data_IF_237840610097
#
_entry.id   IF_237840610097
#
_cell.length_a   1.000
_cell.length_b   1.000
_cell.length_c   1.000
_cell.angle_alpha   90.00
_cell.angle_beta   90.00
_cell.angle_gamma   90.00
#
_symmetry.space_group_name_H-M   'P 1'
#
loop_
_entity.id
_entity.type
_entity.pdbx_description
1 polymer ?
#
# COMPACT_ATOMS: atom_id res chain seq x y z
N UNK A 1 -16.17 -30.13 -37.98
CA UNK A 1 -16.23 -29.99 -36.69
C UNK A 1 -14.57 -29.04 -35.80
N UNK A 2 -14.53 -28.15 -36.57
CA UNK A 2 -12.95 -27.37 -35.76
C UNK A 2 -13.40 -26.42 -36.67
N UNK A 3 -14.65 -25.77 -35.77
CA UNK A 3 -15.31 -24.02 -35.58
C UNK A 3 -15.78 -23.75 -34.40
N UNK A 4 -14.94 -23.39 -33.27
CA UNK A 4 -15.45 -22.66 -31.69
C UNK A 4 -14.39 -23.05 -30.96
N UNK A 5 -13.00 -22.57 -31.83
CA UNK A 5 -12.07 -22.13 -30.48
C UNK A 5 -11.12 -20.62 -30.96
N UNK A 6 -12.33 -19.91 -31.39
CA UNK A 6 -11.61 -18.60 -31.60
C UNK A 6 -13.06 -17.95 -30.57
N UNK A 7 -13.51 -18.43 -29.40
CA UNK A 7 -14.19 -17.13 -28.66
C UNK A 7 -12.70 -16.14 -28.11
N UNK A 8 -12.02 -15.69 -28.69
CA UNK A 8 -10.91 -14.29 -27.68
C UNK A 8 -12.02 -13.86 -26.80
N UNK A 9 -11.74 -14.04 -25.83
CA UNK A 9 -12.26 -13.53 -24.34
C UNK A 9 -12.02 -12.00 -24.92
N UNK A 10 -13.15 -10.65 -25.05
CA UNK A 10 -12.93 -9.74 -25.43
C UNK A 10 -12.27 -8.81 -23.92
N UNK A 11 -11.40 -9.06 -23.90
CA UNK A 11 -10.72 -8.16 -22.94
C UNK A 11 -11.69 -6.84 -22.67
N UNK A 12 -12.05 -7.37 -21.73
CA UNK A 12 -13.35 -6.02 -21.16
C UNK A 12 -12.34 -4.89 -21.17
N UNK A 13 -11.88 -3.65 -22.04
CA UNK A 13 -11.42 -2.54 -21.64
C UNK A 13 -11.82 -1.89 -20.46
N UNK A 14 -10.97 -1.76 -19.46
CA UNK A 14 -11.35 -0.87 -18.15
C UNK A 14 -10.51 0.11 -18.34
N UNK A 15 -11.07 1.65 -18.33
CA UNK A 15 -10.90 2.69 -18.19
C UNK A 15 -10.76 3.00 -16.69
N UNK A 16 -9.43 3.65 -16.65
CA UNK A 16 -8.94 3.83 -15.59
C UNK A 16 -8.80 5.15 -15.39
N UNK A 17 -9.22 6.18 -14.74
CA UNK A 17 -8.77 7.63 -14.29
C UNK A 17 -8.00 7.55 -13.04
N UNK A 18 -6.99 8.69 -12.82
CA UNK A 18 -6.24 8.92 -11.80
C UNK A 18 -6.29 10.22 -10.99
N UNK A 19 -6.37 9.76 -9.86
CA UNK A 19 -6.47 11.09 -8.79
C UNK A 19 -5.43 11.40 -8.66
N UNK A 20 -5.00 12.65 -9.09
CA UNK A 20 -3.33 13.37 -8.15
C UNK A 20 -2.12 13.16 -9.58
N UNK A 21 -1.29 13.86 -9.33
CA UNK A 21 0.05 14.57 -10.28
C UNK A 21 1.02 14.17 -9.27
N UNK A 22 1.06 13.39 -8.10
CA UNK A 22 1.81 13.29 -7.18
C UNK A 22 3.19 12.79 -7.87
N UNK A 23 4.33 12.43 -6.78
CA UNK A 23 5.74 11.71 -7.12
C UNK A 23 5.44 10.09 -7.91
N UNK A 24 4.47 9.54 -6.83
CA UNK A 24 4.11 8.46 -6.67
C UNK A 24 3.60 8.04 -8.41
N UNK A 25 2.68 8.35 -8.95
CA UNK A 25 2.02 8.69 -10.24
C UNK A 25 3.13 9.24 -10.68
N UNK A 26 3.56 9.85 -10.84
CA UNK A 26 4.81 10.38 -12.18
C UNK A 26 5.77 9.28 -12.48
N UNK A 27 6.36 8.34 -11.46
CA UNK A 27 7.34 7.24 -11.18
C UNK A 27 6.64 6.16 -11.85
N UNK A 28 5.27 5.77 -11.73
CA UNK A 28 4.60 4.68 -12.76
C UNK A 28 3.75 4.60 -13.36
N UNK A 29 3.46 5.53 -13.64
CA UNK A 29 2.48 5.93 -15.03
C UNK A 29 3.33 5.85 -16.26
N UNK A 30 4.32 5.78 -16.52
CA UNK A 30 4.95 5.00 -17.92
C UNK A 30 4.36 3.90 -17.73
N UNK A 31 5.09 3.37 -16.53
CA UNK A 31 4.67 1.40 -17.53
C UNK A 31 3.28 1.67 -17.01
N UNK A 32 2.51 1.94 -16.28
CA UNK A 32 1.06 1.77 -16.24
C UNK A 32 0.37 1.96 -17.70
N UNK A 33 0.78 2.98 -18.33
CA UNK A 33 0.14 3.33 -19.70
C UNK A 33 0.77 2.00 -20.57
N UNK A 34 2.15 1.64 -20.32
CA UNK A 34 2.90 0.95 -21.64
C UNK A 34 2.49 -0.89 -21.18
N UNK A 35 2.35 -0.82 -20.14
CA UNK A 35 2.04 -2.46 -19.80
C UNK A 35 1.08 -3.21 -18.86
N UNK A 36 0.33 -2.33 -18.70
CA UNK A 36 -0.85 -3.01 -18.36
C UNK A 36 -2.33 -2.72 -19.24
N UNK A 37 -3.57 -4.08 -19.01
CA UNK A 37 -4.51 -3.80 -19.98
C UNK A 37 -5.05 -2.91 -19.44
N UNK A 38 -5.34 -1.57 -18.14
CA UNK A 38 -5.76 -0.80 -18.33
C UNK A 38 -6.02 0.59 -19.42
N UNK A 39 -6.68 1.10 -19.47
CA UNK A 39 -6.79 2.06 -20.37
C UNK A 39 -7.12 3.21 -19.76
N UNK A 40 -5.65 3.92 -19.06
CA UNK A 40 -5.70 5.54 -18.98
C UNK A 40 -6.42 6.24 -19.69
N UNK A 41 -7.81 6.85 -18.74
CA UNK A 41 -9.09 7.55 -19.81
C UNK A 41 -8.53 8.95 -19.41
N UNK A 42 -8.17 9.31 -18.21
CA UNK A 42 -8.42 10.81 -17.44
C UNK A 42 -7.59 10.73 -16.29
N UNK A 43 -6.89 11.70 -15.97
CA UNK A 43 -5.86 12.58 -14.77
C UNK A 43 -6.84 13.82 -14.40
N UNK A 44 -7.23 13.86 -13.07
CA UNK A 44 -7.79 14.55 -12.35
C UNK A 44 -7.01 15.14 -11.08
N UNK A 45 -6.81 16.38 -11.39
CA UNK A 45 -5.67 17.53 -10.66
C UNK A 45 -6.76 18.29 -9.62
N UNK A 46 -6.06 19.20 -8.56
CA UNK A 46 -6.56 20.30 -8.29
C UNK A 46 -6.16 21.38 -9.20
N UNK A 47 -6.72 22.56 -9.06
CA UNK A 47 -6.38 23.48 -9.85
C UNK A 47 -5.25 24.24 -9.95
N UNK A 48 -4.50 24.30 -8.69
CA UNK A 48 -2.89 24.34 -8.63
C UNK A 48 -2.14 23.35 -9.18
N UNK A 49 -2.82 22.59 -9.93
CA UNK A 49 -1.44 20.92 -10.36
C UNK A 49 -2.25 20.95 -11.76
N UNK A 50 -3.34 21.86 -12.51
CA UNK A 50 -3.92 21.83 -13.53
C UNK A 50 -2.80 21.60 -14.77
N UNK A 51 -1.86 22.46 -14.51
CA UNK A 51 -0.66 22.42 -15.89
C UNK A 51 -0.09 21.34 -15.79
N UNK A 52 0.18 20.65 -14.79
CA UNK A 52 0.93 19.18 -14.64
C UNK A 52 0.35 18.06 -15.14
N UNK A 53 -1.42 18.07 -14.72
CA UNK A 53 -1.66 17.03 -15.32
C UNK A 53 -2.23 16.86 -16.63
N UNK A 54 -2.29 18.55 -17.44
CA UNK A 54 -1.87 18.25 -18.73
C UNK A 54 -0.64 18.05 -19.66
N UNK A 55 -0.06 18.19 -19.12
CA UNK A 55 1.68 17.57 -19.43
C UNK A 55 1.70 16.29 -19.30
N UNK A 56 1.23 15.49 -18.43
CA UNK A 56 1.28 14.10 -18.14
C UNK A 56 0.63 13.56 -19.54
N UNK A 57 -1.26 14.31 -19.64
CA UNK A 57 -1.73 13.74 -20.44
C UNK A 57 -0.94 13.82 -21.63
N UNK A 58 -0.52 14.74 -21.95
CA UNK A 58 -0.06 15.28 -23.80
C UNK A 58 1.30 14.40 -23.75
N UNK A 59 2.36 13.83 -22.75
CA UNK A 59 2.98 13.31 -22.44
C UNK A 59 3.24 11.60 -23.15
N UNK A 60 2.01 11.06 -22.39
CA UNK A 60 1.73 10.40 -22.32
C UNK A 60 0.30 9.64 -23.38
N UNK A 61 -0.21 10.83 -24.04
CA UNK A 61 -1.30 10.52 -24.97
C UNK A 61 -2.52 10.12 -24.23
N UNK A 62 -2.57 10.46 -22.84
CA UNK A 62 -4.16 10.20 -22.17
C UNK A 62 -4.97 11.54 -22.67
N UNK A 63 -6.45 10.79 -23.03
CA UNK A 63 -7.56 11.87 -23.82
C UNK A 63 -7.50 12.99 -22.94
N UNK A 64 -7.46 12.78 -21.91
CA UNK A 64 -8.51 13.96 -21.16
C UNK A 64 -7.76 14.39 -19.86
N UNK A 65 -8.00 15.01 -19.04
CA UNK A 65 -7.91 15.83 -18.33
C UNK A 65 -8.72 16.80 -17.29
N UNK A 66 -9.16 16.83 -16.13
CA UNK A 66 -9.35 17.67 -15.39
C UNK A 66 -9.23 18.31 -13.87
N UNK A 67 -9.69 19.35 -13.48
CA UNK A 67 -9.78 19.69 -12.26
C UNK A 67 -11.47 19.64 -11.55
N UNK A 68 -12.14 18.81 -12.15
CA UNK A 68 -13.35 18.22 -11.23
C UNK A 68 -13.41 16.48 -11.50
N UNK A 69 -13.55 16.00 -9.95
CA UNK A 69 -13.33 15.12 -9.70
C UNK A 69 -14.52 13.88 -10.73
N UNK A 70 -16.04 14.82 -10.26
CA UNK A 70 -17.21 14.28 -10.90
C UNK A 70 -17.05 14.00 -12.46
N UNK A 71 -16.32 14.51 -12.92
CA UNK A 71 -16.16 15.07 -14.71
C UNK A 71 -15.15 13.55 -14.53
N UNK A 72 -14.40 13.20 -13.99
CA UNK A 72 -13.23 12.41 -13.69
C UNK A 72 -14.47 10.90 -13.89
N UNK A 73 -15.13 10.62 -12.96
CA UNK A 73 -16.26 9.61 -12.24
C UNK A 73 -16.80 9.30 -13.69
N UNK A 74 -17.43 10.17 -14.64
CA UNK A 74 -17.98 9.95 -15.80
C UNK A 74 -17.00 9.00 -16.79
N UNK A 75 -15.95 9.28 -16.68
CA UNK A 75 -15.15 8.96 -17.81
C UNK A 75 -14.95 7.36 -17.64
N UNK A 76 -15.05 6.98 -16.72
CA UNK A 76 -13.64 5.94 -16.31
C UNK A 76 -14.87 4.69 -15.27
N UNK A 77 -14.14 3.30 -15.15
CA UNK A 77 -14.48 2.40 -14.87
C UNK A 77 -14.17 2.18 -13.20
N UNK A 78 -12.83 2.60 -12.96
CA UNK A 78 -12.43 2.55 -11.89
C UNK A 78 -11.64 3.95 -11.82
N UNK A 79 -11.12 3.97 -10.49
CA UNK A 79 -10.07 5.33 -9.99
C UNK A 79 -8.83 5.07 -9.40
N UNK A 80 -7.76 4.93 -9.52
CA UNK A 80 -6.35 5.08 -8.70
C UNK A 80 -6.21 6.26 -8.04
N UNK A 81 -6.17 6.40 -6.44
CA UNK A 81 -6.41 7.60 -6.12
C UNK A 81 -5.23 7.87 -4.98
N UNK A 82 -4.00 8.83 -5.63
CA UNK A 82 -2.87 9.24 -5.07
C UNK A 82 -2.99 10.48 -5.12
N UNK A 83 -3.32 11.37 -3.69
CA UNK A 83 -3.84 12.11 -2.66
C UNK A 83 -3.30 11.91 -1.83
N UNK A 84 -3.03 13.63 -0.81
CA UNK A 84 -2.45 13.32 0.38
C UNK A 84 -3.26 11.93 1.10
N UNK A 85 -3.08 11.77 2.52
CA UNK A 85 -3.88 10.12 3.04
C UNK A 85 -4.70 10.66 3.95
N UNK A 86 -4.68 12.00 4.35
CA UNK A 86 -6.04 12.70 4.83
C UNK A 86 -7.30 12.59 4.10
N UNK A 87 -7.05 12.67 2.37
CA UNK A 87 -7.71 12.88 1.76
C UNK A 87 -8.73 11.44 0.82
N UNK A 88 -7.93 10.42 1.16
CA UNK A 88 -8.12 9.04 0.52
C UNK A 88 -9.69 8.40 0.94
N UNK A 89 -10.03 8.24 2.38
CA UNK A 89 -11.21 8.06 2.22
C UNK A 89 -12.29 8.79 2.09
N UNK A 90 -12.68 10.24 1.80
CA UNK A 90 -13.48 10.69 1.38
C UNK A 90 -13.32 10.72 -0.20
N UNK A 91 -12.47 10.48 -0.74
CA UNK A 91 -12.23 10.32 -2.31
C UNK A 91 -12.89 8.79 -3.06
N UNK A 92 -12.27 8.21 -1.94
CA UNK A 92 -12.64 6.67 -2.48
C UNK A 92 -14.24 6.16 -2.14
N UNK A 93 -15.01 7.17 -0.94
CA UNK A 93 -16.28 6.83 -0.82
C UNK A 93 -17.59 7.47 -1.75
N UNK A 94 -16.48 8.68 -2.46
CA UNK A 94 -17.24 9.88 -3.58
C UNK A 94 -17.40 8.34 -5.00
N UNK A 95 -16.11 8.42 -4.98
CA UNK A 95 -16.04 7.05 -6.11
C UNK A 95 -16.91 6.21 -6.18
N UNK A 96 -17.13 5.19 -5.21
CA UNK A 96 -18.10 3.93 -4.48
C UNK A 96 -19.37 4.16 -4.75
N UNK A 97 -19.69 5.42 -4.43
CA UNK A 97 -21.34 5.96 -4.07
C UNK A 97 -21.34 6.27 -5.84
N UNK A 98 -20.51 6.52 -6.63
CA UNK A 98 -20.58 6.62 -8.01
C UNK A 98 -20.80 5.39 -9.17
N UNK A 99 -20.68 4.42 -7.84
CA UNK A 99 -20.44 3.03 -9.16
C UNK A 99 -19.11 2.68 -9.50
N UNK A 100 -17.79 3.11 -9.10
CA UNK A 100 -16.97 2.61 -9.55
C UNK A 100 -15.65 2.51 -8.79
N UNK A 101 -14.93 1.35 -9.23
CA UNK A 101 -14.33 0.44 -8.73
C UNK A 101 -13.24 1.32 -8.22
N UNK A 102 -12.40 0.79 -6.77
CA UNK A 102 -11.78 1.82 -6.54
C UNK A 102 -9.95 1.15 -5.81
N UNK A 103 -8.95 1.77 -6.42
CA UNK A 103 -7.68 1.33 -5.85
C UNK A 103 -7.18 2.61 -5.35
N UNK A 104 -6.63 2.40 -4.43
CA UNK A 104 -6.48 3.62 -3.12
C UNK A 104 -4.86 3.61 -2.97
N UNK A 105 -3.98 4.69 -2.62
CA UNK A 105 -2.99 4.38 -2.04
C UNK A 105 -2.77 4.38 -0.91
N UNK A 106 -2.05 3.86 0.01
CA UNK A 106 -1.57 3.20 0.88
C UNK A 106 -1.43 4.95 1.62
N UNK A 107 -1.88 5.14 2.99
CA UNK A 107 -2.79 4.16 3.78
C UNK A 107 -4.26 4.35 3.07
N UNK A 108 -4.61 3.17 3.44
CA UNK A 108 -6.17 3.11 2.72
C UNK A 108 -6.94 4.12 3.27
N UNK A 109 -7.18 4.55 4.48
CA UNK A 109 -7.75 5.82 5.14
C UNK A 109 -6.49 6.21 6.10
N UNK A 110 -6.78 6.96 7.21
CA UNK A 110 -6.47 6.88 8.43
C UNK A 110 -6.82 6.73 10.02
N UNK A 111 -8.01 5.94 9.65
CA UNK A 111 -8.54 5.49 10.52
C UNK A 111 -9.37 4.03 10.54
N UNK A 112 -9.08 2.86 11.14
CA UNK A 112 -9.69 1.73 10.95
C UNK A 112 -11.64 1.77 10.85
N UNK A 113 -12.26 2.86 11.49
CA UNK A 113 -13.20 2.79 11.50
C UNK A 113 -13.76 3.27 9.99
N UNK A 114 -12.99 4.49 9.09
CA UNK A 114 -13.15 5.09 8.13
C UNK A 114 -12.78 3.55 6.66
N UNK A 115 -11.75 2.60 7.12
CA UNK A 115 -10.94 1.42 6.25
C UNK A 115 -12.50 0.51 6.39
N UNK A 116 -12.96 0.51 7.35
CA UNK A 116 -14.26 -0.69 7.92
C UNK A 116 -15.34 -0.01 7.19
N UNK A 117 -15.65 1.03 6.95
CA UNK A 117 -16.80 1.77 6.52
C UNK A 117 -16.68 1.89 4.87
N UNK A 118 -15.67 2.24 4.29
CA UNK A 118 -15.29 1.71 2.75
C UNK A 118 -15.31 0.70 2.05
N UNK A 119 -14.76 -0.50 3.07
CA UNK A 119 -15.00 -2.13 2.60
C UNK A 119 -16.38 -2.52 2.69
N UNK A 120 -17.25 -1.65 3.83
CA UNK A 120 -18.37 -2.48 3.70
C UNK A 120 -19.72 -1.69 2.16
N UNK A 121 -19.21 -0.28 2.38
CA UNK A 121 -19.62 0.23 1.13
C UNK A 121 -19.61 -0.55 -0.11
N UNK A 122 -18.05 -1.12 -0.54
CA UNK A 122 -17.88 -1.49 -1.71
C UNK A 122 -18.53 -3.08 -1.78
N UNK A 123 -18.47 -3.82 -1.03
CA UNK A 123 -19.36 -4.83 -0.73
C UNK A 123 -20.66 -4.52 -0.68
N UNK A 124 -21.71 -3.50 -0.58
CA UNK A 124 -23.11 -3.23 -0.58
C UNK A 124 -23.30 -3.10 -1.82
N UNK A 125 -21.98 -2.34 -2.66
CA UNK A 125 -22.21 -2.02 -4.23
C UNK A 125 -21.92 -3.11 -4.75
N UNK A 126 -21.04 -4.24 -4.43
CA UNK A 126 -20.90 -5.05 -5.54
C UNK A 126 -19.98 -4.58 -6.16
N UNK A 127 -18.95 -3.52 -5.27
CA UNK A 127 -17.49 -3.15 -6.22
C UNK A 127 -16.10 -3.77 -5.88
N UNK A 128 -15.44 -2.98 -6.66
CA UNK A 128 -13.89 -3.51 -5.94
C UNK A 128 -13.31 -2.16 -5.43
N UNK A 129 -12.78 -2.85 -4.20
CA UNK A 129 -11.81 -1.69 -3.50
C UNK A 129 -10.41 -2.25 -3.03
N UNK A 130 -9.98 -1.66 -3.42
CA UNK A 130 -8.14 -2.17 -3.18
C UNK A 130 -7.48 -1.04 -2.68
N UNK A 131 -6.45 -1.61 -1.40
CA UNK A 131 -5.72 -0.35 -1.13
C UNK A 131 -3.97 -1.24 -1.92
N UNK A 132 -3.17 0.28 -2.80
CA UNK A 132 -2.16 -0.39 -3.27
C UNK A 132 -0.96 -0.45 -2.41
N UNK A 133 -1.06 -1.62 -2.09
CA UNK A 133 -0.09 -2.11 -0.90
C UNK A 133 0.43 -3.20 -1.60
N UNK A 134 1.69 -2.57 -1.99
CA UNK A 134 2.99 -3.49 -3.35
C UNK A 134 3.39 -4.62 -2.14
N UNK A 135 3.98 -4.54 -1.13
CA UNK A 135 4.24 -5.90 -0.16
C UNK A 135 3.44 -7.11 -0.11
N UNK A 136 2.02 -7.04 -0.34
CA UNK A 136 0.88 -7.74 -0.97
C UNK A 136 1.05 -8.79 -1.76
N UNK A 137 1.31 -8.25 -3.17
CA UNK A 137 1.47 -8.84 -4.05
C UNK A 137 2.79 -8.89 -4.96
N UNK A 138 3.68 -8.87 -4.29
CA UNK A 138 5.11 -9.10 -4.85
C UNK A 138 5.32 -10.83 -4.53
N UNK A 139 5.62 -11.27 -5.89
CA UNK A 139 6.23 -12.58 -6.10
C UNK A 139 7.21 -13.37 -5.16
N UNK A 140 8.14 -13.06 -4.28
CA UNK A 140 8.88 -13.04 -3.36
C UNK A 140 8.27 -13.41 -2.03
N UNK A 141 7.44 -12.18 -1.98
CA UNK A 141 6.28 -11.99 -0.57
C UNK A 141 5.41 -13.59 -0.48
N UNK A 142 5.22 -14.23 -1.99
CA UNK A 142 4.26 -15.23 -2.00
C UNK A 142 4.87 -16.71 -1.93
N UNK A 143 6.16 -16.11 -2.23
CA UNK A 143 7.51 -17.43 -2.12
C UNK A 143 8.14 -17.13 -0.23
N UNK A 144 8.13 -16.25 -0.10
CA UNK A 144 8.29 -16.03 1.47
C UNK A 144 6.85 -17.06 2.67
N UNK A 145 5.82 -16.52 1.76
CA UNK A 145 4.43 -17.49 2.54
C UNK A 145 4.45 -19.25 2.01
N UNK A 146 5.18 -19.43 1.46
CA UNK A 146 5.39 -21.33 1.46
C UNK A 146 6.35 -21.26 1.99
N UNK A 147 7.35 -20.84 2.29
CA UNK A 147 8.49 -20.78 3.30
C UNK A 147 8.59 -21.23 4.63
N UNK A 148 7.54 -20.45 5.23
CA UNK A 148 7.20 -19.85 6.72
C UNK A 148 7.30 -21.02 7.15
N UNK A 149 6.15 -22.68 6.94
CA UNK A 149 5.89 -23.48 7.49
C UNK A 149 7.41 -24.29 7.70
N UNK A 150 8.64 -23.84 7.29
CA UNK A 150 9.68 -24.85 7.18
C UNK A 150 10.71 -23.82 8.59
N UNK A 151 10.42 -22.46 8.92
CA UNK A 151 11.11 -22.31 9.97
C UNK A 151 10.71 -22.82 11.45
N UNK A 152 9.47 -23.83 11.14
CA UNK A 152 9.08 -24.33 12.89
C UNK A 152 8.08 -23.03 13.34
N UNK A 153 8.37 -23.67 14.75
CA UNK A 153 7.29 -22.47 15.44
C UNK A 153 8.04 -21.20 14.87
N UNK A 154 7.49 -19.90 15.14
CA UNK A 154 8.08 -18.41 14.70
C UNK A 154 8.06 -18.45 15.93
N UNK A 155 8.95 -17.35 16.59
CA UNK A 155 9.45 -17.13 18.01
C UNK A 155 9.47 -15.38 17.93
N UNK A 156 10.40 -14.38 16.82
CA UNK A 156 10.58 -13.28 16.72
C UNK A 156 10.18 -12.80 14.91
N UNK A 157 10.01 -11.92 15.37
CA UNK A 157 9.83 -10.99 13.41
C UNK A 157 10.45 -9.97 13.65
N UNK A 158 11.02 -9.39 13.06
CA UNK A 158 11.69 -8.33 12.85
C UNK A 158 11.67 -7.64 11.36
N UNK A 159 11.07 -6.24 10.96
CA UNK A 159 10.85 -5.68 10.11
C UNK A 159 11.79 -4.40 10.37
N UNK A 160 12.60 -3.86 9.33
CA UNK A 160 12.99 -2.29 9.31
C UNK A 160 13.30 -1.58 8.62
N UNK A 161 12.12 -0.40 8.43
CA UNK A 161 12.36 0.07 7.09
C UNK A 161 12.74 1.81 7.69
N UNK A 162 14.26 2.27 7.89
CA UNK A 162 14.32 3.57 7.95
C UNK A 162 15.20 4.32 6.62
N UNK A 163 14.55 5.11 6.44
CA UNK A 163 15.49 5.93 5.42
C UNK A 163 15.06 7.65 5.76
N UNK A 164 16.06 8.34 5.80
CA UNK A 164 16.53 9.68 5.88
C UNK A 164 15.89 10.26 5.10
N UNK A 165 14.65 11.00 5.12
CA UNK A 165 13.69 11.33 4.40
C UNK A 165 14.82 12.90 3.52
N UNK A 166 14.16 12.60 2.18
CA UNK A 166 14.75 14.15 1.23
C UNK A 166 14.05 15.39 1.64
N UNK A 167 12.87 15.45 2.69
CA UNK A 167 12.26 16.57 3.28
C UNK A 167 12.60 16.68 4.60
N UNK A 168 13.70 16.20 5.25
CA UNK A 168 14.33 16.27 7.21
C UNK A 168 14.22 17.43 6.93
N UNK A 169 15.44 17.86 6.45
CA UNK A 169 16.20 19.09 6.01
C UNK A 169 15.27 20.51 6.83
N UNK A 170 14.38 20.21 5.37
CA UNK A 170 13.33 21.26 5.36
C UNK A 170 12.79 21.68 6.69
N UNK A 171 12.24 19.83 7.35
CA UNK A 171 11.40 19.91 8.17
C UNK A 171 12.74 20.89 9.61
N UNK A 172 13.61 19.99 9.27
CA UNK A 172 14.10 21.00 10.73
C UNK A 172 14.60 22.46 10.44
N UNK A 173 14.63 22.84 9.28
CA UNK A 173 13.94 24.08 9.18
C UNK A 173 13.01 25.14 9.29
N UNK A 174 12.13 24.40 9.72
CA UNK A 174 10.82 24.84 10.41
C UNK A 174 9.57 25.47 8.85
N UNK A 175 10.15 24.33 7.82
CA UNK A 175 8.82 24.18 6.73
C UNK A 175 8.16 22.43 6.90
N UNK A 176 7.32 22.65 6.52
CA UNK A 176 6.17 21.35 6.72
C UNK A 176 6.26 20.69 6.03
N UNK A 177 6.80 19.76 5.34
CA UNK A 177 6.51 19.05 4.55
C UNK A 177 5.20 17.83 4.35
N UNK A 178 4.37 17.61 3.30
CA UNK A 178 2.85 16.89 3.89
C UNK A 178 3.57 15.43 4.63
N UNK A 179 4.71 15.11 4.46
CA UNK A 179 5.27 13.64 5.07
C UNK A 179 5.38 13.52 6.77
N UNK A 180 5.53 15.07 7.02
CA UNK A 180 5.85 15.14 8.65
C UNK A 180 4.61 16.33 8.26
N UNK A 181 3.78 16.46 8.09
CA UNK A 181 2.60 17.62 8.77
C UNK A 181 1.57 16.79 9.11
N UNK A 182 0.47 16.72 10.26
CA UNK A 182 -0.66 15.92 10.82
C UNK A 182 -1.22 16.47 10.09
N UNK A 183 -1.63 17.36 9.79
CA UNK A 183 -2.89 17.80 8.56
C UNK A 183 -2.80 17.28 7.47
N UNK A 184 -1.72 16.02 6.98
CA UNK A 184 -1.65 15.13 6.02
C UNK A 184 -1.47 13.90 6.24
N UNK A 185 -1.92 13.90 7.32
CA UNK A 185 -1.71 12.26 8.08
C UNK A 185 -0.34 11.36 7.89
N UNK A 186 0.54 12.27 8.12
CA UNK A 186 2.31 11.86 7.48
C UNK A 186 2.93 11.20 9.04
N UNK A 187 3.91 11.39 8.90
CA UNK A 187 4.99 10.73 10.00
C UNK A 187 5.90 9.19 9.83
N UNK A 188 6.28 8.68 10.38
CA UNK A 188 6.98 7.57 9.87
C UNK A 188 6.26 6.20 10.08
N UNK A 189 5.27 6.17 11.16
CA UNK A 189 4.80 5.04 11.10
C UNK A 189 3.66 5.05 9.87
N UNK A 190 2.96 6.51 9.42
CA UNK A 190 1.84 6.10 8.48
C UNK A 190 2.48 5.78 6.82
N UNK A 191 3.83 6.59 7.29
CA UNK A 191 4.40 6.37 5.54
C UNK A 191 5.16 5.37 5.15
N UNK A 192 6.38 4.80 6.63
CA UNK A 192 7.18 3.43 5.88
C UNK A 192 6.63 2.54 7.16
N UNK A 193 6.33 2.19 8.37
CA UNK A 193 5.67 1.64 9.11
C UNK A 193 4.95 0.97 8.78
N UNK A 194 3.78 1.50 7.95
CA UNK A 194 2.96 0.86 7.31
C UNK A 194 2.99 -0.03 6.76
N UNK A 195 4.46 -0.06 5.76
CA UNK A 195 4.55 -1.46 4.55
C UNK A 195 5.17 -2.68 5.97
N UNK A 196 5.77 -1.97 7.07
CA UNK A 196 5.94 -3.04 7.79
C UNK A 196 5.07 -3.99 8.44
N UNK A 197 4.15 -3.13 9.28
CA UNK A 197 2.68 -3.48 9.50
C UNK A 197 2.33 -4.27 8.45
N UNK A 198 1.92 -4.10 7.28
CA UNK A 198 1.47 -4.72 6.43
C UNK A 198 2.30 -6.15 5.92
N UNK A 199 3.30 -6.08 6.23
CA UNK A 199 4.14 -7.19 5.95
C UNK A 199 3.80 -8.31 6.89
N UNK A 200 4.00 -7.95 8.09
CA UNK A 200 3.75 -9.15 8.98
C UNK A 200 2.35 -9.47 9.57
N UNK A 201 1.52 -8.68 9.76
CA UNK A 201 -0.24 -8.97 9.65
C UNK A 201 -0.86 -9.76 8.29
N UNK A 202 -0.33 -9.51 7.21
CA UNK A 202 -0.44 -10.27 5.79
C UNK A 202 0.29 -11.49 6.43
N UNK A 203 1.00 -11.96 6.98
CA UNK A 203 1.70 -13.16 7.23
C UNK A 203 0.74 -13.84 8.41
N UNK A 204 0.59 -12.83 9.56
CA UNK A 204 0.30 -13.76 10.67
C UNK A 204 -1.27 -13.51 11.09
N UNK A 205 -1.94 -12.23 10.76
CA UNK A 205 -3.49 -11.71 10.85
C UNK A 205 -3.06 -10.57 12.13
N UNK A 206 -4.12 -9.85 12.77
CA UNK A 206 -3.85 -9.05 13.51
C UNK A 206 -3.24 -9.43 14.64
N UNK A 207 -2.22 -8.44 15.33
CA UNK A 207 -2.13 -8.92 16.86
C UNK A 207 -2.96 -8.94 18.19
N UNK A 208 -2.24 -9.59 18.96
CA UNK A 208 -3.31 -9.22 20.84
C UNK A 208 -3.30 -7.93 20.85
N UNK A 209 -2.01 -7.02 20.95
CA UNK A 209 -2.03 -6.00 21.38
C UNK A 209 -0.47 -5.52 20.48
N UNK A 210 -0.70 -4.05 19.96
CA UNK A 210 0.11 -3.08 19.37
C UNK A 210 0.42 -2.14 20.30
N UNK A 211 1.89 -1.81 21.13
CA UNK A 211 2.33 -0.45 21.16
C UNK A 211 3.56 -0.22 20.38
N UNK A 212 3.33 1.43 20.22
CA UNK A 212 4.41 2.32 20.12
C UNK A 212 5.09 3.42 20.86
N UNK A 213 6.27 3.25 20.38
CA UNK A 213 7.47 4.39 21.39
C UNK A 213 7.95 5.03 19.57
N UNK A 214 7.13 6.09 19.85
CA UNK A 214 7.44 7.20 18.67
C UNK A 214 8.96 8.45 19.38
N UNK A 215 9.73 8.52 18.87
CA UNK A 215 10.38 10.21 18.80
C UNK A 215 9.65 11.27 17.90
N UNK A 216 8.91 12.01 18.44
CA UNK A 216 8.09 13.42 18.09
C UNK A 216 8.97 14.40 18.16
N UNK A 217 8.63 14.50 16.54
CA UNK A 217 8.98 16.53 16.75
C UNK A 217 7.80 17.13 16.29
N UNK A 218 7.37 18.17 17.00
CA UNK A 218 6.78 19.23 15.84
C UNK A 218 5.12 18.42 16.30
N UNK A 219 4.48 17.78 17.05
CA UNK A 219 3.82 16.75 16.95
C UNK A 219 3.60 15.52 15.57
N UNK A 220 4.46 15.40 15.32
CA UNK A 220 4.86 14.21 14.36
C UNK A 220 5.53 13.54 15.10
N UNK A 221 5.71 11.90 14.74
CA UNK A 221 7.00 10.88 14.44
C UNK A 221 7.39 11.12 13.34
N UNK A 222 8.92 10.86 13.83
CA UNK A 222 10.02 11.52 13.05
C UNK A 222 10.71 9.58 12.79
N UNK A 223 10.85 9.28 13.97
CA UNK A 223 10.99 7.71 14.15
C UNK A 223 10.05 7.05 14.85
N UNK A 224 10.55 5.50 15.22
CA UNK A 224 10.08 4.82 16.25
C UNK A 224 9.71 3.33 16.26
N UNK A 225 9.73 2.50 16.98
CA UNK A 225 9.69 1.28 17.06
C UNK A 225 7.89 0.52 18.13
N UNK A 226 7.63 -0.16 17.12
CA UNK A 226 5.87 -0.78 17.32
C UNK A 226 6.26 -2.03 17.47
N UNK A 227 5.67 -2.36 19.06
CA UNK A 227 5.84 -3.57 19.09
C UNK A 227 4.20 -4.32 18.69
N UNK A 228 4.43 -5.65 18.33
CA UNK A 228 3.20 -6.56 18.34
C UNK A 228 2.88 -7.49 18.78
N UNK A 229 2.08 -8.27 19.86
CA UNK A 229 1.94 -9.28 20.33
C UNK A 229 1.24 -9.96 20.29
N UNK A 230 1.78 -11.27 19.71
CA UNK A 230 0.96 -12.61 19.37
C UNK A 230 1.02 -13.18 20.09
N UNK A 231 0.01 -14.61 20.60
CA UNK A 231 0.15 -15.76 21.15
C UNK A 231 1.53 -16.80 21.06
N UNK A 232 1.81 -16.51 20.07
CA UNK A 232 3.52 -17.53 20.49
C UNK A 232 4.42 -16.90 20.16
N UNK A 233 4.55 -15.48 19.71
CA UNK A 233 5.94 -14.84 19.48
C UNK A 233 5.32 -13.63 19.42
N UNK A 234 6.88 -12.40 19.43
CA UNK A 234 6.46 -10.89 19.01
C UNK A 234 6.86 -10.75 18.06
N UNK A 235 6.86 -9.26 17.60
CA UNK A 235 7.11 -9.06 16.17
C UNK A 235 7.58 -7.01 16.53
N UNK A 236 8.55 -6.62 15.60
CA UNK A 236 8.87 -5.41 16.20
C UNK A 236 9.00 -4.32 14.56
N UNK A 237 8.45 -3.56 14.45
CA UNK A 237 8.36 -2.80 13.37
C UNK A 237 9.49 -1.51 13.84
N UNK A 238 10.64 -1.30 12.88
CA UNK A 238 11.26 0.03 13.15
C UNK A 238 10.91 0.73 12.22
N UNK A 239 10.48 2.06 11.82
CA UNK A 239 10.08 3.15 10.94
C UNK A 239 11.22 4.27 11.58
N UNK A 240 12.16 4.65 10.28
CA UNK A 240 12.64 5.99 10.66
C UNK A 240 12.36 7.07 9.36
N UNK A 241 12.57 8.26 9.45
CA UNK A 241 12.16 9.40 8.48
C UNK A 241 13.51 10.35 9.30
N UNK A 242 13.65 10.43 10.05
CA UNK A 242 14.89 10.82 10.19
C UNK A 242 16.46 10.89 10.76
N UNK A 243 16.36 9.50 10.38
CA UNK A 243 17.89 8.80 10.18
C UNK A 243 17.53 7.63 9.04
N UNK A 244 18.65 6.52 8.77
CA UNK A 244 18.53 5.81 7.59
C UNK A 244 19.46 4.28 8.56
N UNK A 245 19.24 3.12 7.97
CA UNK A 245 19.66 2.14 8.19
C UNK A 245 19.38 1.69 7.71
N UNK A 246 20.40 0.26 6.95
CA UNK A 246 20.18 -1.04 5.97
C UNK A 246 18.96 -1.60 6.27
N UNK A 247 17.44 -1.66 5.13
CA UNK A 247 16.27 -2.19 5.18
C UNK A 247 16.20 -4.07 5.76
N UNK A 248 15.63 -4.25 6.52
CA UNK A 248 15.54 -5.83 6.64
C UNK A 248 14.34 -6.50 7.27
N UNK A 249 13.77 -7.53 6.88
CA UNK A 249 12.67 -8.24 6.88
C UNK A 249 13.88 -9.77 7.83
N UNK A 250 13.27 -10.42 9.19
CA UNK A 250 13.52 -11.45 9.51
C UNK A 250 12.67 -12.10 10.59
N UNK A 251 12.21 -13.46 10.10
CA UNK A 251 11.55 -14.24 10.16
C UNK A 251 12.16 -15.62 11.35
N UNK A 252 12.16 -15.47 12.45
CA UNK A 252 12.83 -16.68 13.68
C UNK A 252 11.79 -17.45 13.95
N UNK A 253 12.40 -18.65 13.66
CA UNK A 253 11.47 -20.09 14.31
C UNK A 253 12.27 -20.86 14.47
N UNK A 254 12.01 -22.06 15.08
CA UNK A 254 12.66 -23.19 16.02
C UNK A 254 13.45 -24.05 14.60
N UNK A 255 13.42 -24.02 13.82
CA UNK A 255 13.84 -24.55 12.56
C UNK A 255 14.90 -23.91 11.88
N UNK A 256 14.85 -22.64 11.76
CA UNK A 256 15.38 -21.27 10.91
C UNK A 256 15.10 -20.51 10.86
N UNK A 257 15.48 -19.52 9.97
CA UNK A 257 15.04 -18.20 9.62
C UNK A 257 14.69 -17.86 8.25
N UNK A 258 13.63 -16.98 8.13
CA UNK A 258 14.10 -15.97 6.53
C UNK A 258 14.37 -15.04 7.02
N UNK A 259 15.28 -14.36 6.00
CA UNK A 259 15.88 -13.33 5.84
C UNK A 259 15.70 -12.59 4.46
N UNK A 260 14.99 -11.28 4.24
CA UNK A 260 14.93 -10.37 3.37
C UNK A 260 15.60 -9.38 3.76
N UNK A 261 16.41 -8.81 2.96
CA UNK A 261 17.60 -7.74 2.92
C UNK A 261 17.14 -6.78 1.67
N UNK A 262 15.92 -6.18 2.11
CA UNK A 262 15.59 -4.94 1.01
C UNK A 262 14.23 -4.64 2.23
N UNK A 263 13.97 -2.77 1.48
CA UNK A 263 12.51 -2.80 2.48
C UNK A 263 11.02 -3.54 2.05
N UNK A 264 10.37 -4.10 2.89
CA UNK A 264 8.91 -4.43 2.47
C UNK A 264 8.10 -4.18 1.76
N UNK A 265 8.20 -2.97 1.45
CA UNK A 265 7.47 -2.56 0.04
C UNK A 265 8.02 -3.20 -1.42
N UNK A 266 9.03 -3.34 -1.32
CA UNK A 266 10.19 -4.10 -2.28
C UNK A 266 10.34 -5.67 -2.74
N UNK A 267 10.47 -5.97 -1.32
CA UNK A 267 10.85 -7.45 -0.80
C UNK A 267 11.39 -8.18 -2.28
N UNK A 268 12.64 -7.29 -2.00
CA UNK A 268 13.74 -7.48 -3.41
C UNK A 268 14.65 -9.03 -3.36
N UNK A 269 14.50 -9.88 -2.78
CA UNK A 269 14.83 -11.15 -2.00
C UNK A 269 14.45 -11.49 -0.90
N UNK A 270 14.21 -13.13 -0.94
CA UNK A 270 14.35 -13.72 0.17
C UNK A 270 15.07 -15.13 0.25
N UNK A 271 15.36 -15.19 1.43
CA UNK A 271 16.24 -16.19 2.15
C UNK A 271 16.41 -17.05 3.07
N UNK A 272 15.52 -18.55 3.01
CA UNK A 272 15.41 -19.45 3.63
C UNK A 272 16.98 -19.90 4.34
N UNK A 273 17.34 -19.68 5.67
CA UNK A 273 18.22 -20.61 6.10
C UNK A 273 17.52 -21.48 7.19
N UNK A 274 18.07 -22.98 6.85
CA UNK A 274 17.57 -23.61 8.29
C UNK A 274 18.70 -23.63 9.54
N UNK A 275 18.48 -24.10 9.85
CA UNK A 275 19.29 -24.51 11.70
C UNK A 275 20.78 -25.78 10.78
N UNK A 276 20.08 -26.44 9.91
CA UNK A 276 20.96 -27.34 9.36
C UNK A 276 20.84 -27.77 8.23
N UNK A 277 21.66 -27.54 7.19
CA UNK A 277 21.74 -27.83 5.87
C UNK A 277 21.91 -26.28 5.33
N UNK A 278 21.31 -26.37 4.10
CA UNK A 278 22.27 -25.12 3.48
C UNK A 278 21.48 -23.96 3.05
N UNK A 279 21.42 -23.10 2.95
CA UNK A 279 20.85 -21.41 3.25
C UNK A 279 20.07 -22.07 1.64
N UNK A 280 18.70 -21.35 1.53
CA UNK A 280 18.13 -21.40 -0.05
C UNK A 280 17.69 -19.85 -0.44
N UNK A 281 18.28 -19.20 -1.66
CA UNK A 281 17.92 -17.79 -1.87
C UNK A 281 16.57 -17.78 -3.44
N UNK A 282 16.16 -17.17 -3.51
CA UNK A 282 14.80 -16.71 -4.05
C UNK A 282 14.67 -15.37 -4.57
N UNK A 283 14.63 -15.20 -5.66
CA UNK A 283 14.20 -13.91 -6.42
C UNK A 283 13.15 -14.14 -7.48
N UNK A 284 11.76 -13.74 -7.15
CA UNK A 284 11.16 -14.11 -8.47
C UNK A 284 10.27 -12.96 -8.79
N UNK A 285 10.85 -11.44 -8.46
CA UNK A 285 10.30 -10.28 -8.85
C UNK A 285 10.27 -9.86 -10.07
N UNK A 286 11.54 -10.20 -11.13
CA UNK A 286 11.57 -9.68 -12.27
C UNK A 286 12.43 -8.64 -12.18
N UNK A 287 12.43 -7.93 -13.45
CA UNK A 287 13.08 -6.60 -13.61
C UNK A 287 11.86 -5.71 -13.77
N UNK A 288 11.11 -5.05 -13.20
CA UNK A 288 9.52 -4.73 -13.23
C UNK A 288 9.59 -3.32 -12.12
N UNK A 289 8.58 -2.52 -12.08
CA UNK A 289 8.80 -1.38 -10.75
C UNK A 289 7.39 -2.16 -10.01
N UNK A 290 7.62 -2.29 -8.55
CA UNK A 290 7.14 -2.61 -7.42
C UNK A 290 5.54 -2.67 -7.45
N UNK A 291 5.32 -1.92 -8.19
CA UNK A 291 3.64 -1.32 -8.37
C UNK A 291 2.87 -2.29 -9.34
N UNK A 292 3.65 -2.93 -10.29
CA UNK A 292 3.31 -4.10 -11.30
C UNK A 292 2.57 -4.99 -10.99
N UNK A 293 3.00 -5.94 -10.06
CA UNK A 293 2.38 -7.09 -9.67
C UNK A 293 1.32 -6.65 -8.97
N UNK A 294 0.75 -5.80 -8.61
CA UNK A 294 -0.58 -5.22 -7.54
C UNK A 294 -1.48 -4.50 -8.71
N UNK A 295 -1.14 -3.92 -9.57
CA UNK A 295 -1.93 -3.82 -11.00
C UNK A 295 -2.20 -4.53 -11.50
N UNK A 296 -1.17 -5.25 -12.12
CA UNK A 296 -1.93 -6.53 -12.75
C UNK A 296 -2.80 -7.52 -12.01
N UNK A 297 -3.24 -7.66 -10.58
CA UNK A 297 -3.79 -8.55 -9.73
C UNK A 297 -4.85 -7.87 -9.63
N UNK A 298 -5.17 -6.46 -9.40
CA UNK A 298 -6.50 -5.73 -9.66
C UNK A 298 -7.21 -5.84 -11.11
N UNK A 299 -6.61 -5.61 -12.01
CA UNK A 299 -7.26 -5.63 -13.35
C UNK A 299 -8.01 -6.99 -13.52
N UNK A 300 -7.26 -8.06 -13.16
CA UNK A 300 -7.78 -9.83 -13.14
C UNK A 300 -8.79 -9.77 -12.57
N UNK A 301 -8.37 -9.16 -10.88
CA UNK A 301 -9.90 -9.43 -10.18
C UNK A 301 -11.01 -8.72 -10.70
N UNK A 302 -11.13 -7.29 -11.05
CA UNK A 302 -12.12 -6.51 -11.58
C UNK A 302 -12.25 -7.71 -12.92
N UNK A 303 -11.88 -7.59 -13.82
CA UNK A 303 -12.47 -8.58 -15.10
C UNK A 303 -12.53 -9.57 -14.94
N UNK A 304 -12.33 -10.41 -13.93
CA UNK A 304 -12.72 -11.99 -13.77
C UNK A 304 -14.02 -12.09 -12.28
N UNK A 305 -13.99 -10.83 -11.86
CA UNK A 305 -15.01 -10.46 -10.95
C UNK A 305 -14.72 -11.57 -9.86
N UNK A 306 -13.40 -11.81 -9.51
CA UNK A 306 -12.95 -11.97 -8.20
C UNK A 306 -13.36 -11.57 -6.80
N UNK A 307 -14.50 -11.47 -6.59
CA UNK A 307 -14.88 -10.68 -5.33
C UNK A 307 -14.41 -11.23 -3.65
N UNK A 308 -13.81 -12.71 -4.04
CA UNK A 308 -12.65 -13.47 -2.90
C UNK A 308 -11.45 -12.91 -2.67
N UNK A 309 -10.57 -12.73 -3.82
CA UNK A 309 -9.34 -11.99 -3.75
C UNK A 309 -9.17 -10.28 -3.11
N UNK A 310 -10.68 -9.92 -3.50
CA UNK A 310 -10.97 -8.60 -2.98
C UNK A 310 -11.38 -8.66 -1.06
N UNK A 311 -12.28 -9.45 -0.98
CA UNK A 311 -12.44 -9.55 -0.08
C UNK A 311 -11.00 -9.86 1.37
N UNK A 312 -10.45 -10.55 1.16
CA UNK A 312 -9.22 -10.85 1.79
C UNK A 312 -8.25 -10.23 1.52
N UNK A 313 -7.73 -9.67 0.61
CA UNK A 313 -7.36 -8.48 0.74
C UNK A 313 -7.55 -7.17 1.74
N UNK A 314 -9.11 -6.58 1.54
CA UNK A 314 -9.70 -5.94 2.53
C UNK A 314 -9.47 -6.24 4.12
N UNK A 315 -9.54 -7.39 4.10
CA UNK A 315 -9.57 -7.81 5.50
C UNK A 315 -7.69 -7.91 5.98
N UNK A 316 -7.38 -7.93 5.30
CA UNK A 316 -5.64 -7.60 5.48
C UNK A 316 -5.48 -6.08 5.46
N UNK A 317 -6.10 -4.92 5.03
CA UNK A 317 -6.06 -3.87 5.30
C UNK A 317 -6.40 -3.46 6.14
N UNK A 318 -7.93 -3.83 6.43
CA UNK A 318 -8.52 -3.72 7.99
C UNK A 318 -8.11 -3.54 9.23
N UNK A 319 -7.16 -4.72 9.33
CA UNK A 319 -6.43 -5.34 10.33
C UNK A 319 -5.10 -4.33 10.49
N UNK A 320 -3.96 -4.19 9.47
CA UNK A 320 -3.27 -3.13 8.85
C UNK A 320 -3.75 -1.62 9.63
N UNK A 321 -5.14 -1.20 9.46
CA UNK A 321 -5.26 -0.26 9.75
C UNK A 321 -5.87 -0.04 11.25
N UNK A 322 -6.01 -0.66 11.82
CA UNK A 322 -6.18 -1.33 13.47
C UNK A 322 -5.33 -1.00 13.77
N UNK A 323 -4.52 -1.61 13.78
CA UNK A 323 -2.67 -1.72 14.35
C UNK A 323 -2.51 0.00 14.43
N UNK A 324 -2.41 0.34 13.16
CA UNK A 324 -2.08 1.51 12.88
C UNK A 324 -2.79 2.84 13.66
N UNK A 325 -3.90 2.22 13.95
CA UNK A 325 -4.82 3.39 14.51
C UNK A 325 -4.32 3.37 16.19
N UNK A 326 -4.61 2.09 16.35
CA UNK A 326 -4.25 1.92 18.28
C UNK A 326 -2.93 2.19 18.41
N UNK A 327 -1.81 2.32 17.66
CA UNK A 327 -0.71 2.33 17.96
C UNK A 327 0.02 3.74 17.77
N UNK A 328 -0.66 4.22 16.99
CA UNK A 328 -0.40 5.74 16.24
C UNK A 328 -0.92 6.39 17.54
N UNK A 329 -2.31 6.09 17.75
CA UNK A 329 -2.94 6.90 19.24
C UNK A 329 -2.46 6.86 20.37
N UNK A 330 -1.87 5.40 21.03
CA UNK A 330 -1.06 5.33 22.09
C UNK A 330 0.03 5.96 21.98
N UNK A 331 0.84 6.35 21.56
CA UNK A 331 2.15 7.62 21.16
C UNK A 331 1.92 8.64 21.10
N UNK A 332 0.42 9.19 21.28
CA UNK A 332 -0.09 10.87 20.78
C UNK A 332 0.08 11.33 18.96
N UNK A 333 0.28 10.33 18.64
CA UNK A 333 0.44 10.55 17.57
C UNK A 333 -1.44 10.70 16.50
N UNK A 334 -1.97 11.96 16.77
CA UNK A 334 -3.49 12.26 16.36
C UNK A 334 -3.28 13.42 15.44
N UNK A 335 -3.98 12.87 14.40
CA UNK A 335 -4.78 13.72 13.15
C UNK A 335 -6.12 14.39 13.09
N UNK A 336 -6.58 14.90 12.24
CA UNK A 336 -7.66 15.63 12.07
C UNK A 336 -8.69 14.42 12.28
N UNK A 337 -9.69 14.60 13.17
CA UNK A 337 -10.92 14.11 13.09
C UNK A 337 -11.24 12.47 14.28
N UNK A 338 -9.46 12.82 14.90
CA UNK A 338 -9.47 11.73 15.89
C UNK A 338 -10.12 12.32 17.14
N UNK A 339 -10.67 11.33 17.80
CA UNK A 339 -12.20 11.81 18.97
C UNK A 339 -11.21 11.17 19.61
N UNK A 340 -11.29 11.50 21.06
CA UNK A 340 -10.90 11.51 22.53
C UNK A 340 -11.85 10.53 23.47
#
# INVERSE_FOLDING_TARGET
>A
CIRDRNKRIRESIMKLGILGTGKIVQEFLPWLVEHTPFTVQAVCSTPRSAAKAAELCAQYQIPQHTTNYFELLQWVDAVYIAVPNLQHARYARVALEAGKHVIVEKPMAVTAAETEELAALAQRKRLFLFEAMTTQYQPNYAKLRELLPRVGTVRMVQCSFSQYSSRYDAFCAGQTPPVFDPLCAGGALMDLGVYNVSYIVGLFGEPNKAVYAANMERNIDTSGVLMMDYSGFKAVSLAAKDCAAPARCIIQGTKGYILQKSTPNYCGGVTFHPNEGKEEHYNLNGDRPRQAAEFEAFYRAMTAGDQELCARMLDTSIAVSRVLTVARRSAGVLFPGDRF
#
